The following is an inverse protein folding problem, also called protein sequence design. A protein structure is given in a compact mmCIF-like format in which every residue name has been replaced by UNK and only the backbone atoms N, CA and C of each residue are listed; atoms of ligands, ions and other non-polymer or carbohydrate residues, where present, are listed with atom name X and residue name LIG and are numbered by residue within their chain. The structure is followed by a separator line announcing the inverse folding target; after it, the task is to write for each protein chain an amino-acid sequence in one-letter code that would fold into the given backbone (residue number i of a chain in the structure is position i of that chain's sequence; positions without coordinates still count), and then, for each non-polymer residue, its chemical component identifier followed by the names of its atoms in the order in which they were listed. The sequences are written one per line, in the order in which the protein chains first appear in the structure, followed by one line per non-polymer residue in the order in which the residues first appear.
data_IF_202110146920
#
_entry.id   IF_202110146920
#
_cell.length_a   1.000
_cell.length_b   1.000
_cell.length_c   1.000
_cell.angle_alpha   90.00
_cell.angle_beta   90.00
_cell.angle_gamma   90.00
#
_symmetry.space_group_name_H-M   'P 1'
#
loop_
_entity.id
_entity.type
_entity.pdbx_description
1 polymer ?
#
# COMPACT_ATOMS: atom_id res chain seq x y z
N UNK A 1 0.86 13.03 -1.62
CA UNK A 1 0.59 13.00 -3.41
C UNK A 1 0.16 14.03 -4.14
N UNK A 2 1.15 14.49 -5.13
CA UNK A 2 0.92 15.49 -6.09
C UNK A 2 0.11 15.27 -7.33
N UNK A 3 -0.76 15.02 -7.73
CA UNK A 3 -1.50 14.51 -9.21
C UNK A 3 -1.40 15.62 -10.22
N UNK A 4 -1.31 15.64 -11.17
CA UNK A 4 -0.83 16.77 -12.60
C UNK A 4 -2.23 16.41 -13.35
N UNK A 5 -2.32 18.36 -13.57
CA UNK A 5 -3.61 18.10 -15.02
C UNK A 5 -4.33 16.95 -15.82
N UNK A 6 -2.69 16.79 -16.40
CA UNK A 6 -2.36 15.50 -17.32
C UNK A 6 -2.42 14.50 -17.30
N UNK A 7 -2.30 13.91 -15.46
CA UNK A 7 -2.95 12.54 -15.17
C UNK A 7 -4.38 12.58 -15.45
N UNK A 8 -5.29 13.67 -14.51
CA UNK A 8 -6.51 13.58 -14.69
C UNK A 8 -7.11 13.72 -15.97
N UNK A 9 -6.74 14.06 -17.02
CA UNK A 9 -6.99 13.84 -18.51
C UNK A 9 -6.49 12.58 -19.09
N UNK A 10 -5.25 11.80 -18.83
CA UNK A 10 -5.32 10.75 -18.98
C UNK A 10 -5.72 9.45 -18.28
N UNK A 11 -6.04 9.42 -16.67
CA UNK A 11 -7.45 8.66 -16.23
C UNK A 11 -8.74 8.58 -17.04
N UNK A 12 -9.34 9.67 -17.12
CA UNK A 12 -10.54 9.65 -17.59
C UNK A 12 -10.35 9.32 -19.18
N UNK A 13 -9.36 9.23 -20.46
CA UNK A 13 -9.28 8.93 -21.25
C UNK A 13 -8.91 7.41 -21.36
N UNK A 14 -7.94 7.14 -20.42
CA UNK A 14 -8.11 5.83 -20.83
C UNK A 14 -9.09 5.20 -20.20
N UNK A 15 -10.15 5.29 -19.04
CA UNK A 15 -11.44 4.71 -18.98
C UNK A 15 -12.69 4.95 -19.80
N UNK A 16 -12.02 6.25 -20.73
CA UNK A 16 -13.28 6.06 -22.07
C UNK A 16 -14.36 7.04 -21.46
N UNK A 17 -14.54 7.63 -20.59
CA UNK A 17 -14.97 8.57 -19.82
C UNK A 17 -15.26 10.32 -20.40
N UNK A 18 -16.50 11.03 -20.35
CA UNK A 18 -16.39 12.19 -20.61
C UNK A 18 -16.50 13.17 -19.23
N UNK A 19 -16.06 14.07 -19.69
CA UNK A 19 -16.10 15.13 -18.35
C UNK A 19 -17.39 15.22 -17.79
N UNK A 20 -18.92 14.82 -18.16
CA UNK A 20 -20.25 14.69 -17.44
C UNK A 20 -19.40 13.24 -16.84
N UNK A 21 -19.44 12.06 -17.26
CA UNK A 21 -19.13 10.66 -16.83
C UNK A 21 -18.33 10.88 -15.25
N UNK A 22 -17.29 11.94 -15.40
CA UNK A 22 -16.12 11.71 -14.36
C UNK A 22 -17.13 13.05 -13.28
N UNK A 23 -17.85 14.14 -13.60
CA UNK A 23 -18.37 15.29 -12.84
C UNK A 23 -19.96 14.22 -11.76
N UNK A 24 -20.29 13.62 -13.05
CA UNK A 24 -21.42 12.75 -12.16
C UNK A 24 -20.94 11.38 -11.06
N UNK A 25 -19.88 10.69 -11.59
CA UNK A 25 -19.20 9.87 -10.78
C UNK A 25 -18.64 10.37 -8.81
N UNK A 26 -18.17 11.54 -9.60
CA UNK A 26 -17.26 12.77 -8.01
C UNK A 26 -18.56 13.25 -7.49
N UNK A 27 -19.47 13.57 -7.97
CA UNK A 27 -20.59 14.33 -7.50
C UNK A 27 -19.91 15.83 -7.58
N UNK A 28 -19.50 16.16 -8.28
CA UNK A 28 -19.26 17.54 -8.70
C UNK A 28 -19.64 18.05 -9.94
N UNK A 29 -19.74 19.50 -10.10
CA UNK A 29 -19.91 20.13 -11.36
C UNK A 29 -18.98 19.86 -12.51
N UNK A 30 -19.73 19.54 -13.74
CA UNK A 30 -19.04 19.72 -14.79
C UNK A 30 -17.87 20.89 -14.78
N UNK A 31 -18.38 21.93 -14.55
CA UNK A 31 -17.38 23.24 -14.49
C UNK A 31 -16.41 22.71 -13.83
N UNK A 32 -16.31 22.63 -12.22
CA UNK A 32 -15.58 22.12 -11.90
C UNK A 32 -14.25 20.95 -11.94
N UNK A 33 -15.43 20.12 -12.77
CA UNK A 33 -14.22 19.06 -14.06
C UNK A 33 -13.08 19.98 -14.85
N UNK A 34 -14.25 20.75 -15.23
CA UNK A 34 -13.33 21.47 -16.28
C UNK A 34 -12.45 22.34 -16.16
N UNK A 35 -12.69 23.01 -14.75
CA UNK A 35 -11.59 23.82 -14.20
C UNK A 35 -10.42 23.04 -13.37
N UNK A 36 -10.61 22.00 -12.83
CA UNK A 36 -9.29 21.17 -12.78
C UNK A 36 -8.34 20.78 -13.40
N UNK A 37 -9.23 20.34 -15.18
CA UNK A 37 -8.51 19.43 -16.00
C UNK A 37 -7.81 20.89 -16.82
N UNK A 38 -7.86 22.25 -16.81
CA UNK A 38 -7.20 23.12 -17.69
C UNK A 38 -6.46 24.16 -16.39
N UNK A 39 -6.44 23.45 -15.20
CA UNK A 39 -5.18 24.15 -14.19
C UNK A 39 -5.67 25.91 -13.65
N UNK A 40 -7.17 26.28 -14.27
CA UNK A 40 -7.64 27.44 -14.07
C UNK A 40 -8.14 27.96 -12.93
N UNK A 41 -7.75 27.45 -11.60
CA UNK A 41 -8.01 28.06 -9.99
C UNK A 41 -6.61 26.68 -9.55
N UNK A 42 -6.68 27.60 -8.36
CA UNK A 42 -5.52 26.59 -7.18
C UNK A 42 -7.06 25.84 -6.39
N UNK A 43 -7.04 24.42 -7.14
CA UNK A 43 -8.01 23.67 -6.84
C UNK A 43 -8.14 23.20 -5.54
N UNK A 44 -9.05 23.86 -4.36
CA UNK A 44 -9.15 23.16 -3.47
C UNK A 44 -8.65 21.77 -3.00
N UNK A 45 -7.63 21.60 -2.20
CA UNK A 45 -6.75 19.95 -2.31
C UNK A 45 -7.86 18.60 -1.61
N UNK A 46 -9.01 19.16 -1.38
CA UNK A 46 -10.14 18.11 -0.81
C UNK A 46 -11.03 18.03 -2.50
N UNK A 47 -11.04 18.76 -3.30
CA UNK A 47 -11.41 18.19 -4.39
C UNK A 47 -10.74 17.76 -5.26
N UNK A 48 -9.47 18.02 -5.18
CA UNK A 48 -8.77 17.08 -5.78
C UNK A 48 -8.14 15.83 -5.25
N UNK A 49 -8.68 15.40 -4.11
CA UNK A 49 -9.03 14.48 -3.12
C UNK A 49 -9.86 13.88 -3.67
N UNK A 50 -11.35 13.87 -3.56
CA UNK A 50 -12.48 13.57 -3.88
C UNK A 50 -12.30 13.28 -5.61
N UNK A 51 -11.70 13.61 -6.54
CA UNK A 51 -11.69 13.11 -8.19
C UNK A 51 -10.65 11.85 -8.11
N UNK A 52 -9.71 11.87 -7.13
CA UNK A 52 -8.90 10.82 -7.26
C UNK A 52 -9.40 9.44 -6.41
N UNK A 53 -10.16 9.54 -5.41
CA UNK A 53 -10.83 8.75 -4.64
C UNK A 53 -12.07 8.02 -6.06
N UNK A 54 -12.23 8.93 -6.57
CA UNK A 54 -13.38 8.35 -7.74
C UNK A 54 -12.65 7.50 -8.76
N UNK A 55 -11.98 7.85 -9.16
CA UNK A 55 -10.80 7.01 -10.17
C UNK A 55 -10.34 6.28 -9.55
N UNK A 56 -9.70 5.99 -8.33
CA UNK A 56 -8.96 4.91 -7.53
C UNK A 56 -10.28 3.60 -7.66
N UNK A 57 -11.75 4.22 -7.37
CA UNK A 57 -12.51 3.03 -7.69
C UNK A 57 -12.74 2.13 -8.85
N UNK A 58 -12.60 2.88 -9.79
CA UNK A 58 -12.91 2.44 -10.83
C UNK A 58 -11.60 2.25 -11.30
N UNK A 59 -10.54 1.68 -10.35
CA UNK A 59 -9.41 0.68 -11.12
C UNK A 59 -8.38 1.51 -11.43
N UNK A 60 -8.37 2.74 -10.99
CA UNK A 60 -6.64 3.81 -11.53
C UNK A 60 -5.93 3.76 -10.51
N UNK A 61 -4.78 3.62 -10.68
CA UNK A 61 -3.70 3.93 -9.71
C UNK A 61 -3.05 5.18 -10.25
N UNK A 62 -2.73 6.15 -9.76
CA UNK A 62 -2.09 6.95 -10.11
C UNK A 62 -0.21 6.81 -9.69
N UNK A 63 0.49 7.19 -10.17
CA UNK A 63 1.95 7.84 -9.93
C UNK A 63 2.43 8.96 -9.83
N UNK A 64 3.24 9.00 -8.77
CA UNK A 64 3.22 10.63 -8.20
C UNK A 64 4.57 11.10 -9.26
N UNK A 65 4.11 12.15 -9.89
CA UNK A 65 4.54 13.10 -10.58
C UNK A 65 5.30 11.96 -12.53
N UNK A 66 4.42 10.67 -12.55
CA UNK A 66 5.09 10.21 -13.73
C UNK A 66 3.68 9.83 -14.47
N UNK A 67 2.77 8.98 -14.00
CA UNK A 67 1.29 8.38 -15.05
C UNK A 67 0.38 7.71 -14.25
N UNK A 68 -0.22 7.15 -15.38
CA UNK A 68 -1.69 6.41 -14.64
C UNK A 68 -1.88 5.23 -15.16
N UNK A 69 -2.06 4.32 -14.38
CA UNK A 69 -2.79 2.84 -14.40
C UNK A 69 -4.39 2.50 -14.27
N UNK A 70 -4.10 2.21 -15.84
CA UNK A 70 -5.99 1.21 -15.54
C UNK A 70 -6.49 0.02 -15.55
N UNK A 71 -7.23 -0.43 -14.34
CA UNK A 71 -7.69 -1.98 -14.26
C UNK A 71 -6.22 -2.92 -14.00
N UNK A 72 -5.29 -2.26 -13.34
CA UNK A 72 -3.92 -2.51 -12.62
C UNK A 72 -4.01 -3.74 -11.49
N UNK A 73 -3.90 -4.73 -11.49
CA UNK A 73 -3.77 -5.49 -10.65
C UNK A 73 -2.60 -4.82 -9.53
N UNK A 74 -1.95 -3.82 -9.86
CA UNK A 74 -0.51 -3.03 -9.15
C UNK A 74 -0.91 -1.90 -8.67
N UNK A 75 -1.33 -1.43 -7.27
CA UNK A 75 -0.63 -0.50 -6.63
C UNK A 75 0.08 0.41 -6.56
N UNK A 76 0.57 1.82 -6.50
CA UNK A 76 2.09 2.03 -6.50
C UNK A 76 1.90 3.22 -5.46
N UNK A 77 2.35 2.91 -4.07
CA UNK A 77 2.79 4.20 -3.21
C UNK A 77 4.03 4.63 -2.73
N UNK A 78 3.97 5.98 -2.93
CA UNK A 78 5.48 6.89 -3.24
C UNK A 78 5.25 7.76 -2.00
N UNK A 79 6.74 8.08 -1.47
CA UNK A 79 7.32 8.87 -0.44
C UNK A 79 6.31 8.61 0.94
N UNK A 80 6.88 9.06 1.93
CA UNK A 80 5.99 9.19 3.14
C UNK A 80 4.64 9.36 3.44
N UNK A 81 4.23 10.15 2.51
CA UNK A 81 2.63 10.11 2.40
C UNK A 81 1.99 9.11 1.75
N UNK A 82 2.25 8.10 0.51
CA UNK A 82 2.47 6.93 -0.21
C UNK A 82 2.42 5.96 1.40
N UNK A 83 3.26 5.88 1.67
CA UNK A 83 3.70 4.77 2.54
C UNK A 83 2.55 4.82 3.71
N UNK A 84 2.07 6.13 4.06
CA UNK A 84 1.00 6.26 5.16
C UNK A 84 0.00 5.35 3.96
N UNK A 85 -0.54 5.96 3.44
CA UNK A 85 -1.71 5.44 2.17
C UNK A 85 -1.89 4.03 2.26
N UNK A 86 -0.62 3.74 2.04
CA UNK A 86 -0.52 1.80 2.33
C UNK A 86 -0.46 0.78 3.49
N UNK A 87 -0.12 1.51 4.31
CA UNK A 87 -0.81 1.52 5.60
C UNK A 87 -2.17 1.27 6.16
N UNK A 88 -2.51 2.22 5.70
CA UNK A 88 -4.24 2.44 6.05
C UNK A 88 -4.95 1.74 4.92
N UNK A 89 -4.49 1.14 4.03
CA UNK A 89 -4.75 0.09 2.71
C UNK A 89 -4.97 -1.12 3.42
N UNK A 90 -3.65 -1.51 4.18
CA UNK A 90 -3.16 -2.99 4.42
C UNK A 90 -3.99 -3.23 6.08
N UNK A 91 -4.25 -2.13 6.56
CA UNK A 91 -5.05 -1.93 7.86
C UNK A 91 -6.49 -2.85 7.74
N UNK A 92 -7.33 -2.12 6.12
CA UNK A 92 -8.70 -1.82 5.98
C UNK A 92 -8.34 -3.40 5.63
N UNK A 93 -7.71 -3.83 4.41
CA UNK A 93 -7.84 -5.30 3.97
C UNK A 93 -7.83 -6.15 5.14
N UNK A 94 -6.86 -6.60 5.63
CA UNK A 94 -6.63 -7.33 6.90
C UNK A 94 -7.57 -7.47 7.62
N UNK A 95 -8.51 -6.24 8.14
CA UNK A 95 -9.79 -6.04 8.98
C UNK A 95 -10.60 -6.68 8.53
N UNK A 96 -10.87 -6.37 7.39
CA UNK A 96 -12.10 -7.22 6.41
C UNK A 96 -12.29 -8.24 6.32
N UNK A 97 -11.16 -8.68 5.98
CA UNK A 97 -10.74 -9.99 5.48
C UNK A 97 -10.66 -10.91 6.34
N UNK A 98 -10.23 -10.73 7.95
CA UNK A 98 -9.67 -11.45 9.04
C UNK A 98 -8.68 -12.41 8.59
N UNK A 99 -7.38 -12.24 7.70
CA UNK A 99 -6.48 -12.72 7.53
C UNK A 99 -5.61 -12.66 8.23
N UNK A 100 -4.19 -13.08 7.32
CA UNK A 100 -3.08 -13.60 8.08
C UNK A 100 -2.03 -12.86 7.54
N UNK A 101 -1.18 -11.67 7.66
CA UNK A 101 -0.06 -11.21 7.27
C UNK A 101 1.14 -11.78 7.76
N UNK A 102 1.79 -11.64 6.91
CA UNK A 102 3.19 -12.82 6.58
C UNK A 102 4.42 -11.72 6.10
N UNK A 103 5.38 -11.54 6.81
CA UNK A 103 6.16 -10.50 6.45
C UNK A 103 7.66 -10.75 6.85
N UNK A 104 8.40 -10.44 5.23
CA UNK A 104 9.73 -10.79 5.24
C UNK A 104 10.05 -9.62 5.46
N UNK A 105 10.85 -8.77 6.88
CA UNK A 105 11.17 -7.63 6.73
C UNK A 105 12.67 -6.87 7.05
N UNK A 106 12.98 -5.79 6.27
CA UNK A 106 14.85 -5.59 6.26
C UNK A 106 15.04 -5.53 8.12
N UNK A 107 16.31 -5.15 7.99
CA UNK A 107 16.89 -4.79 9.42
C UNK A 107 16.08 -3.64 10.32
N UNK A 108 15.89 -4.04 11.22
CA UNK A 108 14.60 -2.96 12.15
C UNK A 108 15.34 -1.70 12.50
N UNK A 109 16.55 -1.37 12.88
CA UNK A 109 17.19 -0.35 12.76
C UNK A 109 17.08 0.55 11.31
N UNK A 110 17.08 0.24 10.41
CA UNK A 110 17.03 0.91 8.99
C UNK A 110 15.82 1.44 9.04
N UNK A 111 14.26 -0.07 9.36
CA UNK A 111 12.96 0.55 9.30
C UNK A 111 12.63 1.76 10.50
N UNK A 112 13.17 1.37 11.48
CA UNK A 112 13.19 2.63 12.86
C UNK A 112 13.34 4.02 12.05
N UNK A 113 15.21 3.98 11.64
CA UNK A 113 15.11 5.49 11.02
C UNK A 113 14.33 5.79 9.88
N UNK A 114 14.04 5.35 9.41
CA UNK A 114 13.19 5.66 8.21
C UNK A 114 11.86 5.98 8.26
N UNK A 115 10.70 4.93 8.79
CA UNK A 115 9.78 4.75 9.05
C UNK A 115 9.10 4.20 10.62
N UNK A 116 10.27 4.71 12.02
CA UNK A 116 9.68 4.45 13.06
C UNK A 116 8.29 4.49 13.83
N UNK A 117 8.11 5.76 13.75
CA UNK A 117 6.34 6.15 14.44
C UNK A 117 5.25 5.82 13.83
N UNK A 118 5.29 5.69 12.23
CA UNK A 118 4.29 5.41 11.32
C UNK A 118 4.05 3.49 11.45
N UNK A 119 5.46 2.71 11.17
CA UNK A 119 5.29 1.58 11.38
C UNK A 119 4.85 0.88 12.59
N UNK A 120 5.57 1.19 13.78
CA UNK A 120 5.17 1.54 14.96
C UNK A 120 3.60 1.68 15.29
N UNK A 121 2.87 2.55 14.78
CA UNK A 121 1.28 3.27 15.02
C UNK A 121 0.18 2.28 14.06
N UNK A 122 0.43 1.93 13.04
CA UNK A 122 0.24 0.52 12.16
C UNK A 122 -0.17 -0.69 12.66
N UNK A 123 0.97 -1.66 13.12
CA UNK A 123 1.38 -2.57 13.45
C UNK A 123 0.71 -2.57 15.56
N UNK A 124 0.57 -1.84 15.77
CA UNK A 124 -0.47 -1.66 17.34
C UNK A 124 -1.94 -1.07 16.70
N UNK A 125 -2.01 -1.02 15.42
CA UNK A 125 -3.37 -0.99 15.39
C UNK A 125 -3.67 -2.04 15.20
N UNK A 126 -3.10 -2.76 14.43
CA UNK A 126 -3.58 -4.40 14.13
C UNK A 126 -3.26 -5.18 15.08
N UNK A 127 -2.64 -4.65 16.00
CA UNK A 127 -2.24 -5.93 17.16
C UNK A 127 -3.89 -5.94 18.53
N UNK A 128 -4.46 -4.85 18.33
CA UNK A 128 -5.87 -4.50 18.33
C UNK A 128 -6.88 -5.53 17.56
N UNK A 129 -6.81 -5.97 16.64
CA UNK A 129 -7.69 -6.98 15.56
C UNK A 129 -7.30 -8.91 16.12
N UNK A 130 -7.94 -9.19 17.04
CA UNK A 130 -7.75 -10.28 17.73
C UNK A 130 -8.14 -11.68 16.12
N UNK A 131 -8.89 -10.84 15.32
CA UNK A 131 -9.29 -11.68 14.15
C UNK A 131 -7.91 -11.91 13.12
N UNK A 132 -7.24 -10.65 13.10
CA UNK A 132 -5.30 -10.97 12.20
C UNK A 132 -4.32 -11.62 13.24
N UNK A 133 -3.81 -12.44 12.01
CA UNK A 133 -2.45 -12.69 12.44
C UNK A 133 -1.37 -12.52 11.73
N UNK A 134 -0.12 -12.08 12.62
CA UNK A 134 1.32 -11.37 11.91
C UNK A 134 1.78 -12.29 12.19
N UNK A 135 2.93 -12.79 11.09
CA UNK A 135 3.73 -13.41 11.62
C UNK A 135 5.20 -13.00 10.41
N UNK A 136 6.01 -12.66 11.16
CA UNK A 136 7.43 -11.91 10.85
C UNK A 136 8.53 -12.52 10.88
N UNK A 137 9.13 -12.23 9.99
CA UNK A 137 10.88 -12.18 9.86
C UNK A 137 11.08 -11.31 9.77
N UNK A 138 12.43 -11.41 10.98
CA UNK A 138 13.51 -10.09 11.29
C UNK A 138 14.80 -10.73 11.04
N UNK A 139 15.53 -9.41 10.39
CA UNK A 139 17.16 -10.43 10.46
C UNK A 139 18.00 -10.20 11.29
N UNK A 140 17.92 -8.83 12.72
CA UNK A 140 18.17 -8.66 13.18
C UNK A 140 18.05 -7.29 14.46
N UNK A 141 17.64 -7.67 15.31
CA UNK A 141 17.19 -6.44 16.04
C UNK A 141 15.67 -5.86 16.50
N UNK A 142 15.56 -6.02 17.75
CA UNK A 142 13.78 -5.58 18.43
C UNK A 142 13.71 -4.13 17.66
N UNK A 143 13.13 -3.91 17.05
CA UNK A 143 12.18 -2.33 16.37
C UNK A 143 10.82 -2.32 17.19
N UNK A 144 9.97 -3.48 17.38
CA UNK A 144 8.69 -3.15 18.11
C UNK A 144 8.39 -3.35 19.35
N UNK A 145 9.07 -4.53 18.84
CA UNK A 145 8.74 -5.75 20.78
C UNK A 145 7.35 -6.15 20.73
N UNK A 146 6.81 -6.48 19.18
CA UNK A 146 5.15 -6.83 19.03
C UNK A 146 4.83 -8.17 19.33
N UNK A 147 6.08 -8.98 20.09
CA UNK A 147 5.77 -10.32 20.34
C UNK A 147 5.31 -10.62 21.77
N UNK A 148 4.84 -9.01 22.68
CA UNK A 148 3.95 -8.88 23.68
C UNK A 148 2.54 -9.07 23.08
N UNK A 149 2.17 -9.07 22.06
CA UNK A 149 1.10 -9.19 21.18
C UNK A 149 0.70 -10.57 21.17
N UNK A 150 -0.73 -11.42 21.62
CA UNK A 150 -0.95 -12.33 21.50
C UNK A 150 -0.84 -12.91 19.43
N UNK A 151 -1.32 -12.05 18.71
CA UNK A 151 -1.57 -12.03 17.54
C UNK A 151 -0.35 -11.90 16.61
N UNK A 152 1.15 -11.31 17.45
CA UNK A 152 1.55 -11.12 16.39
C UNK A 152 3.11 -12.29 16.85
N UNK A 153 3.76 -13.07 16.00
CA UNK A 153 5.12 -13.70 15.92
C UNK A 153 5.85 -13.63 15.04
N UNK A 154 6.82 -13.97 15.64
CA UNK A 154 8.36 -13.05 15.38
C UNK A 154 9.65 -14.18 15.09
N UNK A 155 10.55 -14.26 14.39
CA UNK A 155 11.72 -15.30 13.86
C UNK A 155 12.26 -14.51 13.47
N UNK A 156 13.55 -14.66 13.86
CA UNK A 156 15.23 -14.22 13.49
C UNK A 156 15.27 -14.92 12.43
N UNK A 157 16.21 -14.19 11.49
CA UNK A 157 16.68 -14.94 10.46
C UNK A 157 17.97 -14.19 9.97
N UNK A 158 19.15 -15.08 9.89
CA UNK A 158 20.20 -14.29 9.08
C UNK A 158 20.16 -13.63 8.48
N UNK A 159 20.35 -12.38 8.23
CA UNK A 159 20.42 -11.23 7.10
C UNK A 159 21.73 -11.70 5.51
N UNK A 160 22.25 -12.86 5.52
CA UNK A 160 22.73 -13.40 4.65
C UNK A 160 22.04 -14.59 3.90
N UNK A 161 20.93 -15.09 4.63
CA UNK A 161 20.05 -15.88 3.71
C UNK A 161 18.57 -15.42 2.92
N UNK A 162 18.44 -13.76 3.16
CA UNK A 162 17.26 -13.34 2.80
C UNK A 162 17.21 -12.32 2.35
N UNK A 163 16.82 -11.95 0.98
CA UNK A 163 16.01 -11.07 0.75
C UNK A 163 16.75 -9.69 1.00
N UNK A 164 17.53 -8.66 -0.46
CA UNK A 164 17.60 -7.49 -0.30
C UNK A 164 16.53 -6.16 -0.52
N UNK A 165 14.89 -6.83 0.10
CA UNK A 165 13.98 -6.37 -0.10
C UNK A 165 12.99 -6.35 0.82
N UNK A 166 12.41 -5.53 1.89
CA UNK A 166 11.40 -6.14 2.34
C UNK A 166 9.91 -6.25 1.69
N UNK A 167 9.25 -7.56 1.71
CA UNK A 167 8.15 -7.84 1.52
C UNK A 167 6.76 -8.51 2.50
N UNK A 168 5.60 -8.49 1.70
CA UNK A 168 4.74 -9.41 2.64
C UNK A 168 3.26 -9.56 1.81
N UNK A 169 3.05 -10.84 2.35
CA UNK A 169 1.82 -11.21 1.84
C UNK A 169 0.51 -11.35 2.55
N UNK A 170 -0.23 -10.73 2.26
CA UNK A 170 -1.96 -10.70 2.52
C UNK A 170 -3.09 -10.90 1.99
N UNK A 171 -4.03 -11.45 2.07
CA UNK A 171 -5.93 -11.79 1.66
C UNK A 171 -5.38 -11.28 -0.21
N UNK A 172 -4.59 -12.11 -0.40
CA UNK A 172 -4.22 -12.26 -2.16
C UNK A 172 -3.47 -11.16 -2.71
N UNK A 173 -2.46 -10.03 -1.85
CA UNK A 173 -1.68 -9.12 -2.07
C UNK A 173 -0.71 -9.66 -1.88
N UNK A 174 0.28 -8.99 -2.74
CA UNK A 174 1.83 -9.09 -2.21
C UNK A 174 2.60 -7.90 -2.47
N UNK A 175 2.82 -7.54 -1.23
CA UNK A 175 3.54 -5.86 -1.01
C UNK A 175 5.13 -6.11 -1.21
N UNK A 176 5.77 -4.94 -1.76
CA UNK A 176 7.21 -5.04 -1.92
C UNK A 176 7.32 -3.81 -1.73
N UNK A 177 8.33 -3.57 -0.46
CA UNK A 177 8.84 -2.00 -0.01
C UNK A 177 10.32 -2.20 -0.41
N UNK A 178 10.29 -0.67 -0.91
CA UNK A 178 11.69 -0.54 -1.70
C UNK A 178 12.13 0.51 -0.80
N UNK A 179 12.49 0.32 0.25
CA UNK A 179 12.71 1.55 1.21
C UNK A 179 13.61 2.80 1.09
N UNK A 180 14.71 2.58 0.07
CA UNK A 180 15.60 3.13 -0.62
C UNK A 180 14.88 4.68 -1.15
N UNK A 181 13.73 3.51 -2.38
CA UNK A 181 13.19 4.73 -2.73
C UNK A 181 11.83 5.44 -2.09
N UNK A 182 11.27 5.14 -1.19
CA UNK A 182 10.71 5.06 -0.17
C UNK A 182 9.43 5.09 -1.08
N UNK A 183 9.07 3.70 -1.53
CA UNK A 183 7.72 2.75 -2.39
C UNK A 183 7.76 1.66 -1.95
N UNK A 184 6.34 1.53 -2.41
CA UNK A 184 5.61 -0.10 -1.80
C UNK A 184 5.15 0.04 -3.27
N UNK A 185 5.60 -1.04 -3.58
CA UNK A 185 4.40 -1.47 -5.06
C UNK A 185 3.57 -2.98 -4.54
N UNK A 186 2.38 -2.92 -4.45
CA UNK A 186 1.44 -3.96 -4.70
C UNK A 186 1.00 -4.65 -5.63
N UNK A 187 1.03 -5.88 -5.62
CA UNK A 187 0.28 -6.72 -6.67
C UNK A 187 -0.70 -7.54 -6.38
N UNK A 188 -1.84 -7.62 -6.64
CA UNK A 188 -3.18 -8.82 -6.45
C UNK A 188 -2.88 -9.50 -7.78
N UNK A 189 -2.13 -10.32 -7.00
CA UNK A 189 -2.33 -11.49 -7.95
C UNK A 189 -2.42 -12.81 -7.44
N UNK A 190 -3.54 -13.57 -7.33
CA UNK A 190 -3.25 -15.09 -6.72
C UNK A 190 -2.45 -15.97 -7.18
N UNK A 191 -1.92 -16.19 -8.15
CA UNK A 191 -1.05 -17.31 -8.41
C UNK A 191 0.34 -16.98 -7.56
N UNK A 192 0.35 -15.58 -7.65
CA UNK A 192 1.85 -14.81 -6.87
C UNK A 192 1.56 -14.77 -5.23
N UNK A 193 0.64 -14.75 -5.07
CA UNK A 193 -0.23 -14.63 -3.12
C UNK A 193 0.39 -15.89 -2.82
N UNK A 194 -0.17 -17.44 -3.35
CA UNK A 194 0.08 -18.59 -3.55
C UNK A 194 1.02 -19.19 -3.34
N UNK A 195 1.96 -18.75 -4.46
CA UNK A 195 3.17 -18.97 -4.63
C UNK A 195 4.32 -18.17 -3.37
N UNK A 196 4.30 -17.37 -2.52
CA UNK A 196 4.97 -16.34 -1.64
C UNK A 196 4.08 -16.90 -0.68
N UNK A 197 3.29 -16.77 -0.36
CA UNK A 197 2.49 -17.95 0.50
C UNK A 197 2.90 -19.29 1.45
N UNK A 198 3.16 -20.03 0.73
CA UNK A 198 3.91 -21.35 0.29
C UNK A 198 5.11 -21.47 0.87
N UNK A 199 6.31 -20.42 0.10
CA UNK A 199 7.00 -20.37 0.57
C UNK A 199 7.58 -19.29 1.97
N UNK A 200 6.71 -18.74 2.07
CA UNK A 200 6.92 -18.28 3.37
C UNK A 200 6.48 -19.31 4.25
N UNK A 201 5.39 -19.93 4.50
CA UNK A 201 5.17 -21.17 5.42
C UNK A 201 5.82 -21.96 5.34
N UNK A 202 6.81 -22.46 4.53
CA UNK A 202 7.41 -23.58 4.25
C UNK A 202 9.00 -23.15 5.24
N UNK A 203 9.64 -21.91 4.68
CA UNK A 203 10.68 -21.18 5.50
C UNK A 203 10.29 -20.83 7.24
N UNK A 204 8.64 -20.62 7.48
CA UNK A 204 8.23 -20.26 8.31
C UNK A 204 9.06 -21.83 9.54
N UNK A 205 7.88 -22.89 8.82
CA UNK A 205 8.19 -24.15 10.19
C UNK A 205 9.54 -24.76 9.84
N UNK A 206 10.64 -24.35 8.76
CA UNK A 206 12.20 -24.54 9.00
C UNK A 206 13.12 -24.07 9.90
N UNK A 207 12.72 -23.22 10.28
CA UNK A 207 12.98 -22.58 11.54
C UNK A 207 12.74 -22.21 12.95
N UNK A 208 13.26 -22.77 13.65
CA UNK A 208 12.83 -22.69 15.16
C UNK A 208 12.46 -21.47 15.59
#
# INVERSE_FOLDING_TARGET
MQITTAQLKAARTLLGWTTQDLADFSDLSVSTINNLENDRHSTHKKTMEKVMLTFEKFGVCFVENSGVLVNSSMKIYEGLSGIQKYFDYNYEVLKATSGEHRIFTIDGLVLKQKLGPMAQAHYEKLSRLESVKVRMFTPSGNFLNFEKYNNFKIKQIPLYQTSLVAHSYFSGNVAIFFLEKMRVIVIQDQALFDVGVKNFDYIWNSFK
#
